data_IF_913054009859
#
_entry.id   IF_913054009859
#
_cell.length_a   1.000
_cell.length_b   1.000
_cell.length_c   1.000
_cell.angle_alpha   90.00
_cell.angle_beta   90.00
_cell.angle_gamma   90.00
#
_symmetry.space_group_name_H-M   'P 1'
#
loop_
_entity.id
_entity.type
_entity.pdbx_description
1 polymer ?
#
# COMPACT_ATOMS: atom_id res chain seq x y z
N UNK A 1 -10.66 16.75 40.96
CA UNK A 1 -9.16 15.80 39.72
C UNK A 1 -9.81 15.35 38.91
N UNK A 2 -11.01 14.96 38.57
CA UNK A 2 -11.73 14.67 37.43
C UNK A 2 -11.83 15.50 36.35
N UNK A 3 -12.20 16.61 36.42
CA UNK A 3 -12.49 17.34 35.16
C UNK A 3 -10.83 17.63 34.60
N UNK A 4 -9.53 17.88 35.20
CA UNK A 4 -8.24 18.14 34.67
C UNK A 4 -7.79 16.39 34.64
N UNK A 5 -8.67 15.10 34.03
CA UNK A 5 -7.93 14.15 34.17
C UNK A 5 -8.84 13.89 33.05
N UNK A 6 -9.86 14.27 32.56
CA UNK A 6 -10.96 14.22 31.25
C UNK A 6 -10.40 15.31 30.52
N UNK A 7 -9.64 16.34 30.76
CA UNK A 7 -9.06 17.17 29.77
C UNK A 7 -7.65 16.14 29.12
N UNK A 8 -7.01 15.74 30.12
CA UNK A 8 -5.80 14.68 29.53
C UNK A 8 -5.93 13.71 28.45
N UNK A 9 -7.27 12.87 29.12
CA UNK A 9 -7.99 11.50 28.12
C UNK A 9 -8.14 12.61 26.40
N UNK A 10 -8.70 13.71 26.45
CA UNK A 10 -9.25 14.36 25.46
C UNK A 10 -8.42 14.51 24.67
N UNK A 11 -6.75 15.25 25.21
CA UNK A 11 -5.62 15.75 24.35
C UNK A 11 -5.19 14.13 23.94
N UNK A 12 -4.86 13.28 24.75
CA UNK A 12 -4.59 11.92 24.30
C UNK A 12 -5.46 11.34 23.05
N UNK A 13 -7.15 11.36 22.84
CA UNK A 13 -7.47 10.73 21.62
C UNK A 13 -7.31 11.76 20.61
N UNK A 14 -7.38 12.92 20.62
CA UNK A 14 -7.15 13.82 19.66
C UNK A 14 -5.83 13.67 19.18
N UNK A 15 -4.47 13.44 19.87
CA UNK A 15 -3.31 13.52 19.53
C UNK A 15 -3.29 11.80 18.76
N UNK A 16 -4.05 10.96 19.23
CA UNK A 16 -3.89 9.41 18.66
C UNK A 16 -4.60 10.19 17.34
N UNK A 17 -5.61 10.34 17.39
CA UNK A 17 -5.92 10.76 15.83
C UNK A 17 -5.43 11.21 14.81
N UNK A 18 -4.94 11.97 15.28
CA UNK A 18 -3.52 13.05 14.65
C UNK A 18 -2.34 12.34 14.67
N UNK A 19 -2.38 11.16 14.97
CA UNK A 19 -1.13 10.32 14.54
C UNK A 19 -1.47 9.48 13.23
N UNK A 20 -2.64 8.56 13.76
CA UNK A 20 -3.14 8.05 12.58
C UNK A 20 -3.19 8.76 11.43
N UNK A 21 -4.27 9.67 11.39
CA UNK A 21 -4.13 11.00 10.14
C UNK A 21 -2.59 11.19 9.72
N UNK A 22 -1.72 11.21 9.88
CA UNK A 22 -0.49 11.58 9.71
C UNK A 22 0.16 10.57 9.11
N UNK A 23 0.03 9.24 10.18
CA UNK A 23 0.84 8.18 8.86
C UNK A 23 -0.01 7.82 7.92
N UNK A 24 -1.33 7.75 8.06
CA UNK A 24 -1.76 7.49 6.82
C UNK A 24 -1.46 8.09 5.34
N UNK A 25 -1.54 9.52 5.56
CA UNK A 25 -1.00 10.65 5.00
C UNK A 25 0.38 10.34 4.01
N UNK A 26 1.21 9.87 5.16
CA UNK A 26 2.74 9.74 4.11
C UNK A 26 2.86 8.71 4.04
N UNK A 27 1.68 7.34 4.24
CA UNK A 27 1.87 6.01 3.63
C UNK A 27 1.68 5.72 1.95
N UNK A 28 3.27 6.17 1.25
CA UNK A 28 3.53 5.70 0.06
C UNK A 28 3.96 4.49 -0.74
N UNK A 29 3.22 3.96 -1.08
CA UNK A 29 3.70 3.15 -1.97
C UNK A 29 5.30 3.15 -2.42
N UNK A 30 5.54 2.33 -1.69
CA UNK A 30 7.06 1.84 -2.17
C UNK A 30 7.45 0.67 -2.90
N UNK A 31 8.43 1.14 -3.68
CA UNK A 31 9.04 -0.45 -4.55
C UNK A 31 9.31 -1.66 -3.40
N UNK A 32 9.09 -2.82 -4.38
CA UNK A 32 9.39 -3.62 -3.25
C UNK A 32 8.51 -4.53 -4.02
N UNK A 33 8.44 -5.69 -3.35
CA UNK A 33 7.60 -7.54 -4.26
C UNK A 33 6.23 -7.06 -3.01
N UNK A 34 5.15 -7.36 -4.52
CA UNK A 34 3.99 -7.38 -3.57
C UNK A 34 3.30 -8.77 -4.14
N UNK A 35 2.90 -9.86 -3.26
CA UNK A 35 2.78 -11.27 -3.43
C UNK A 35 0.84 -10.94 -3.47
N UNK A 36 0.37 -12.09 -4.22
CA UNK A 36 -1.36 -12.27 -3.91
C UNK A 36 -1.53 -12.84 -2.44
N UNK A 37 -2.19 -13.00 -1.97
CA UNK A 37 -3.15 -13.97 -0.98
C UNK A 37 -3.39 -15.33 -1.02
N UNK A 38 -3.97 -15.63 -2.87
CA UNK A 38 -4.18 -16.63 -2.93
C UNK A 38 -3.35 -17.70 -3.37
N UNK A 39 -1.87 -17.00 -4.16
CA UNK A 39 -1.07 -17.89 -5.30
C UNK A 39 0.03 -16.96 -4.42
N UNK A 40 1.35 -17.35 -4.01
CA UNK A 40 2.63 -16.48 -4.25
C UNK A 40 3.11 -16.90 -5.62
N UNK A 41 3.43 -17.59 -6.02
CA UNK A 41 3.80 -17.29 -7.66
C UNK A 41 3.15 -16.28 -8.17
N UNK A 42 1.92 -16.04 -7.98
CA UNK A 42 1.45 -14.35 -8.48
C UNK A 42 1.99 -13.24 -7.79
N UNK A 43 2.62 -12.55 -8.62
CA UNK A 43 3.30 -11.39 -7.92
C UNK A 43 3.53 -10.14 -8.73
N UNK A 44 4.28 -9.27 -7.88
CA UNK A 44 4.38 -8.00 -8.96
C UNK A 44 5.21 -7.36 -8.00
N UNK A 45 6.49 -6.64 -8.68
CA UNK A 45 8.17 -5.88 -8.36
C UNK A 45 7.96 -4.79 -8.79
N UNK A 46 7.70 -3.77 -7.84
CA UNK A 46 7.81 -2.52 -8.33
C UNK A 46 9.52 -1.79 -8.00
N UNK A 47 9.67 -1.94 -9.02
CA UNK A 47 11.29 -1.15 -9.28
C UNK A 47 11.60 0.24 -9.03
N UNK A 48 12.82 0.44 -8.38
CA UNK A 48 12.85 2.18 -7.82
C UNK A 48 13.18 2.66 -8.86
N UNK A 49 13.51 2.91 -10.30
CA UNK A 49 13.72 3.46 -11.67
C UNK A 49 12.57 2.50 -12.64
N UNK A 50 11.26 3.26 -11.95
CA UNK A 50 9.85 3.10 -12.29
C UNK A 50 9.10 2.12 -13.21
N UNK A 51 10.21 1.15 -13.01
CA UNK A 51 9.55 -0.07 -14.20
C UNK A 51 9.25 -1.12 -13.08
N UNK A 52 8.69 -2.04 -13.90
CA UNK A 52 7.64 -3.34 -12.94
C UNK A 52 8.03 -4.66 -13.88
N UNK A 53 7.61 -5.68 -13.24
CA UNK A 53 7.96 -7.31 -13.78
C UNK A 53 6.73 -7.69 -12.74
N UNK A 54 5.37 -7.95 -13.60
CA UNK A 54 4.25 -9.29 -12.95
C UNK A 54 4.14 -10.50 -13.52
N UNK A 55 4.09 -11.14 -13.25
CA UNK A 55 4.26 -13.00 -13.68
C UNK A 55 2.91 -13.01 -13.68
N UNK A 56 1.62 -11.86 -13.73
CA UNK A 56 0.37 -12.05 -15.00
C UNK A 56 0.22 -11.00 -15.82
N UNK A 57 0.86 -9.35 -15.32
CA UNK A 57 0.58 -8.35 -16.57
C UNK A 57 1.58 -8.05 -17.62
N UNK A 58 3.01 -8.88 -17.10
CA UNK A 58 3.93 -8.77 -18.02
C UNK A 58 5.03 -7.91 -17.60
N UNK A 59 5.56 -7.23 -18.12
CA UNK A 59 6.75 -6.14 -17.47
C UNK A 59 6.80 -5.11 -18.52
N UNK A 60 6.77 -3.63 -17.56
CA UNK A 60 7.03 -2.17 -18.69
C UNK A 60 7.40 -1.41 -17.27
N UNK A 61 6.76 -0.12 -17.53
CA UNK A 61 6.96 0.78 -16.43
C UNK A 61 5.55 1.29 -15.49
N UNK A 62 5.75 1.50 -14.39
CA UNK A 62 4.70 2.30 -13.73
C UNK A 62 4.69 3.54 -13.43
N UNK A 63 3.64 4.15 -12.77
CA UNK A 63 3.34 5.59 -12.04
C UNK A 63 2.64 5.52 -11.14
N UNK A 64 2.91 5.91 -9.60
CA UNK A 64 2.54 5.77 -8.92
C UNK A 64 1.08 6.95 -8.77
N UNK A 65 0.10 6.97 -7.90
CA UNK A 65 -0.43 7.96 -7.99
C UNK A 65 -1.22 7.98 -6.61
N UNK A 66 -2.36 8.73 -6.32
CA UNK A 66 -2.17 8.96 -4.65
C UNK A 66 -3.65 7.72 -4.25
N UNK A 67 -4.37 7.26 -5.12
CA UNK A 67 -4.96 6.37 -4.87
C UNK A 67 -4.97 4.85 -5.65
N UNK A 68 -3.83 4.82 -6.61
CA UNK A 68 -3.65 3.88 -6.80
C UNK A 68 -1.98 3.53 -8.18
N UNK A 69 -1.84 2.71 -8.71
CA UNK A 69 -0.09 2.10 -9.21
C UNK A 69 -0.91 1.81 -10.64
N UNK A 70 -0.95 2.80 -11.84
CA UNK A 70 -0.82 2.02 -13.25
C UNK A 70 0.18 1.75 -13.96
N UNK A 71 -0.17 0.38 -13.91
CA UNK A 71 0.89 -0.53 -15.09
C UNK A 71 1.09 -0.34 -16.51
N UNK A 72 1.99 0.13 -16.68
CA UNK A 72 2.22 0.25 -18.64
C UNK A 72 2.88 -0.53 -19.24
N UNK A 73 1.80 -1.59 -19.72
CA UNK A 73 2.60 -3.09 -20.33
C UNK A 73 1.51 -2.69 -21.83
N UNK A 74 1.23 -4.01 -21.93
CA UNK A 74 0.69 -3.97 -23.46
C UNK A 74 -0.87 -3.77 -23.27
N UNK A 75 -1.17 -3.66 -22.17
CA UNK A 75 -2.40 -2.86 -22.00
C UNK A 75 -2.08 -1.93 -20.43
N UNK A 76 -2.95 -0.75 -20.64
CA UNK A 76 -3.22 -0.07 -19.32
C UNK A 76 -3.66 -0.96 -18.05
N UNK A 77 -2.77 -1.38 -16.63
CA UNK A 77 -4.05 -2.02 -15.67
C UNK A 77 -3.69 -0.90 -14.52
N UNK A 78 -4.97 -0.76 -13.83
CA UNK A 78 -4.71 0.04 -12.64
C UNK A 78 -5.30 -0.69 -11.71
N UNK A 79 -3.86 -0.34 -10.30
CA UNK A 79 -4.06 -0.96 -9.24
C UNK A 79 -4.85 -0.38 -8.01
N UNK A 80 -5.19 -0.21 -7.35
CA UNK A 80 -6.35 0.20 -6.40
C UNK A 80 -5.44 0.10 -4.91
N UNK A 81 -5.05 1.40 -4.41
CA UNK A 81 -4.73 1.14 -3.01
C UNK A 81 -5.46 0.97 -2.33
N UNK A 82 -5.97 -0.36 -2.24
CA UNK A 82 -6.92 -0.48 -0.68
C UNK A 82 -6.24 -0.43 0.84
N UNK A 83 -6.46 0.16 1.67
CA UNK A 83 -6.48 0.12 3.60
C UNK A 83 -7.11 -0.84 3.85
N UNK A 84 -6.41 -2.02 4.16
CA UNK A 84 -6.43 -3.00 4.98
C UNK A 84 -6.33 -2.30 6.56
N UNK A 85 -6.77 -2.80 7.76
CA UNK A 85 -6.70 -2.31 8.95
C UNK A 85 -5.05 -2.02 9.27
N UNK A 86 -4.09 -2.35 8.55
CA UNK A 86 -3.27 -2.51 9.51
C UNK A 86 -1.34 -2.39 8.30
N UNK A 87 -2.10 -2.78 6.67
CA UNK A 87 -1.37 -2.72 5.52
C UNK A 87 -1.61 -1.94 3.94
N UNK A 88 -1.23 -1.43 3.92
CA UNK A 88 -1.30 -1.36 2.22
C UNK A 88 -1.59 -2.69 1.21
N UNK A 89 -2.44 -2.59 0.28
CA UNK A 89 -2.65 -3.89 -0.45
C UNK A 89 -3.29 -3.28 -1.78
N UNK A 90 -2.37 -3.84 -3.00
CA UNK A 90 -2.66 -3.27 -4.32
C UNK A 90 -4.06 -4.25 -4.80
N UNK A 91 -5.09 -3.59 -4.89
CA UNK A 91 -5.96 -4.26 -5.38
C UNK A 91 -6.63 -4.06 -7.03
N UNK A 92 -6.85 -5.13 -7.69
CA UNK A 92 -6.80 -5.20 -9.14
C UNK A 92 -8.07 -5.67 -9.23
N UNK A 93 -9.27 -4.37 -9.66
CA UNK A 93 -10.68 -4.28 -9.65
C UNK A 93 -10.92 -5.24 -10.87
N UNK A 94 -10.16 -5.69 -12.24
CA UNK A 94 -10.92 -6.31 -12.48
C UNK A 94 -10.35 -7.85 -12.91
N UNK A 95 -10.10 -8.15 -12.21
CA UNK A 95 -9.17 -9.77 -12.07
C UNK A 95 -10.04 -10.21 -10.55
N UNK A 96 -10.08 -9.08 -9.39
CA UNK A 96 -10.61 -9.35 -7.98
C UNK A 96 -9.23 -9.95 -7.40
N UNK A 97 -8.04 -9.35 -7.42
CA UNK A 97 -6.86 -10.12 -7.16
C UNK A 97 -6.13 -9.03 -5.70
N UNK A 98 -6.11 -9.84 -4.81
CA UNK A 98 -5.27 -9.12 -3.69
C UNK A 98 -3.39 -9.28 -3.86
N UNK A 99 -2.76 -8.40 -3.53
CA UNK A 99 -1.48 -8.04 -3.63
C UNK A 99 -0.88 -7.74 -2.27
N UNK A 100 -0.27 -8.32 -1.65
CA UNK A 100 0.05 -7.23 -0.24
C UNK A 100 1.43 -7.27 0.02
N UNK A 101 2.07 -6.23 0.71
CA UNK A 101 3.67 -6.11 0.44
C UNK A 101 4.40 -7.93 0.89
N UNK A 102 5.41 -8.52 0.08
CA UNK A 102 6.13 -9.23 0.56
C UNK A 102 6.54 -8.11 1.95
N UNK A 103 7.22 -9.03 3.25
CA UNK A 103 7.84 -8.85 3.84
C UNK A 103 9.41 -9.06 3.51
N UNK A 104 9.92 -8.31 2.95
CA UNK A 104 11.21 -8.02 2.22
C UNK A 104 11.49 -7.54 3.89
N UNK A 105 12.10 -8.20 4.28
CA UNK A 105 13.45 -8.08 5.51
C UNK A 105 14.62 -7.25 4.90
N UNK A 106 14.14 -5.58 4.31
CA UNK A 106 15.16 -5.03 3.98
C UNK A 106 16.42 -5.34 5.34
N UNK A 107 16.51 -6.63 5.05
CA UNK A 107 18.36 -6.90 6.13
C UNK A 107 19.50 -5.64 4.85
N UNK A 108 19.53 -4.50 4.68
CA UNK A 108 20.51 -4.06 4.80
C UNK A 108 22.02 -4.60 5.90
#
# INVERSE_FOLDING_TARGET
>A
MEKKFNLIAGIFIILFFLMILIITSTMKIQPGTWESESDSTLRITLYPDDTFESSIYGNGTYAVQKTGVTLHSNTDITLTVIRKPLKLVLYDRQSQNYFYPANTDLKK
#
